data_IF_558405749010
#
_entry.id   IF_558405749010
#
_cell.length_a   1.000
_cell.length_b   1.000
_cell.length_c   1.000
_cell.angle_alpha   90.00
_cell.angle_beta   90.00
_cell.angle_gamma   90.00
#
_symmetry.space_group_name_H-M   'P 1'
#
loop_
_entity.id
_entity.type
_entity.pdbx_description
1 polymer ?
#
# COMPACT_ATOMS: atom_id res chain seq x y z
N UNK A 1 -4.79 38.21 74.10
CA UNK A 1 -4.73 39.39 72.86
C UNK A 1 -5.64 38.74 71.91
N UNK A 2 -6.64 39.25 71.18
CA UNK A 2 -6.88 39.12 69.59
C UNK A 2 -6.34 39.61 68.66
N UNK A 3 -5.80 38.98 67.40
CA UNK A 3 -5.25 39.95 66.22
C UNK A 3 -6.03 41.07 65.51
N UNK A 4 -6.06 42.09 65.39
CA UNK A 4 -6.17 42.77 64.73
C UNK A 4 -6.98 42.26 63.30
N UNK A 5 -8.64 42.73 63.41
CA UNK A 5 -9.31 42.77 62.13
C UNK A 5 -8.38 42.66 60.64
N UNK A 6 -8.39 41.42 59.68
CA UNK A 6 -7.44 41.60 58.42
C UNK A 6 -8.25 42.62 57.11
N UNK A 7 -7.29 43.30 56.38
CA UNK A 7 -8.28 44.43 55.77
C UNK A 7 -8.38 43.27 54.46
N UNK A 8 -9.53 43.99 53.89
CA UNK A 8 -9.86 43.47 52.39
C UNK A 8 -8.67 43.65 51.67
N UNK A 9 -8.97 42.38 51.28
CA UNK A 9 -7.60 42.23 50.15
C UNK A 9 -6.40 41.59 50.25
N UNK A 10 -5.84 41.43 51.72
CA UNK A 10 -4.51 40.66 52.24
C UNK A 10 -4.67 39.83 51.73
N UNK A 11 -3.55 39.05 51.11
CA UNK A 11 -2.94 37.97 50.69
C UNK A 11 -3.37 36.60 51.47
N UNK A 12 -3.58 35.82 51.06
CA UNK A 12 -3.79 34.67 52.21
C UNK A 12 -2.60 34.03 52.43
N UNK A 13 -2.87 33.30 53.14
CA UNK A 13 -1.80 33.27 54.10
C UNK A 13 -1.16 31.72 53.65
N UNK A 14 0.24 31.87 53.72
CA UNK A 14 0.80 30.46 53.18
C UNK A 14 1.00 29.59 53.79
N UNK A 15 0.63 28.30 53.24
CA UNK A 15 0.22 27.02 53.73
C UNK A 15 1.30 25.65 52.97
N UNK A 16 1.94 25.29 54.15
CA UNK A 16 2.72 24.01 53.41
C UNK A 16 2.24 22.87 53.83
N UNK A 17 0.78 22.77 53.99
CA UNK A 17 0.14 21.57 53.92
C UNK A 17 0.06 21.40 52.06
N UNK A 18 0.01 20.05 51.52
CA UNK A 18 -0.55 19.36 50.74
C UNK A 18 -2.04 20.10 50.24
N UNK A 19 -2.29 20.17 49.00
CA UNK A 19 -3.84 20.89 48.62
C UNK A 19 -4.55 19.87 48.71
N UNK A 20 -5.79 19.78 49.46
CA UNK A 20 -6.77 19.19 49.78
C UNK A 20 -7.60 19.02 49.33
N UNK A 21 -7.81 19.79 48.06
CA UNK A 21 -8.99 19.71 47.05
C UNK A 21 -9.13 18.47 46.35
N UNK A 22 -10.30 17.98 46.12
CA UNK A 22 -10.60 16.60 45.69
C UNK A 22 -9.96 16.88 44.12
N UNK A 23 -9.03 15.75 43.65
CA UNK A 23 -8.31 15.19 42.02
C UNK A 23 -9.00 14.49 41.90
N UNK A 24 -9.32 14.21 40.66
CA UNK A 24 -9.54 13.20 39.23
C UNK A 24 -8.36 12.34 39.10
N UNK A 25 -7.15 12.64 39.57
CA UNK A 25 -5.76 11.79 39.55
C UNK A 25 -5.80 10.83 40.55
N UNK A 26 -5.42 9.41 40.68
CA UNK A 26 -5.14 8.59 41.90
C UNK A 26 -3.67 8.60 41.73
N UNK A 27 -2.93 9.35 42.59
CA UNK A 27 -1.45 9.23 42.98
C UNK A 27 -1.50 10.22 44.31
N UNK A 28 -0.65 9.95 44.90
CA UNK A 28 -0.27 11.10 45.89
C UNK A 28 0.14 12.91 45.93
N UNK A 29 -0.43 13.55 46.43
CA UNK A 29 -0.77 14.80 45.98
C UNK A 29 1.09 15.65 46.40
N UNK A 30 1.80 16.02 44.79
CA UNK A 30 2.93 16.53 45.46
C UNK A 30 3.25 17.93 45.00
N UNK A 31 2.14 18.50 45.29
CA UNK A 31 1.77 20.17 45.01
C UNK A 31 1.11 20.89 46.56
N UNK A 32 1.47 21.58 47.68
CA UNK A 32 1.26 22.58 48.90
C UNK A 32 -0.36 23.03 47.87
N UNK A 33 -0.75 23.46 49.05
CA UNK A 33 -1.66 24.64 49.07
C UNK A 33 -1.31 25.60 48.00
N UNK A 34 -2.62 26.17 47.37
CA UNK A 34 -2.46 27.09 46.59
C UNK A 34 -3.96 28.19 46.37
N UNK A 35 -3.79 29.43 46.12
CA UNK A 35 -4.60 30.75 46.57
C UNK A 35 -5.75 30.68 44.83
N UNK A 36 -5.00 29.76 43.78
CA UNK A 36 -5.94 29.52 42.51
C UNK A 36 -7.03 28.67 42.47
N UNK A 37 -7.60 29.21 41.53
CA UNK A 37 -9.00 28.10 41.40
C UNK A 37 -8.72 26.81 40.72
N UNK A 38 -7.87 26.83 40.29
CA UNK A 38 -7.38 25.54 39.48
C UNK A 38 -5.75 24.70 40.23
N UNK A 39 -5.88 24.01 40.55
CA UNK A 39 -4.69 23.24 40.33
C UNK A 39 -3.63 22.89 39.97
N UNK A 40 -2.37 23.11 40.05
CA UNK A 40 -1.44 22.53 39.27
C UNK A 40 -1.80 21.27 38.15
N UNK A 41 -0.90 21.08 37.47
CA UNK A 41 -0.70 19.64 36.83
C UNK A 41 -0.42 18.71 37.03
N UNK A 42 -0.54 17.49 37.39
CA UNK A 42 0.23 16.81 38.14
C UNK A 42 1.45 16.44 37.11
N UNK A 43 2.24 16.37 37.69
CA UNK A 43 4.02 15.45 36.95
C UNK A 43 3.83 14.03 37.17
N UNK A 44 2.79 13.65 37.65
CA UNK A 44 3.03 12.19 38.25
C UNK A 44 2.95 11.22 36.92
N UNK A 45 3.44 10.41 36.50
CA UNK A 45 3.23 9.48 35.45
C UNK A 45 2.33 8.70 35.71
N UNK A 46 0.80 8.66 34.94
CA UNK A 46 0.14 7.85 35.30
C UNK A 46 -0.06 6.29 34.18
N UNK A 47 0.31 5.24 34.42
CA UNK A 47 -0.18 3.99 33.32
C UNK A 47 -1.37 4.27 32.12
N UNK A 48 -1.06 4.64 31.42
CA UNK A 48 -1.95 4.78 30.33
C UNK A 48 -1.54 4.12 29.40
N UNK A 49 -2.66 2.72 29.34
CA UNK A 49 -2.64 1.73 28.12
C UNK A 49 -2.97 2.28 26.82
N UNK A 50 -2.03 2.19 25.88
CA UNK A 50 -2.29 2.31 24.04
C UNK A 50 -3.25 1.77 23.91
N UNK A 51 -3.95 2.04 23.03
CA UNK A 51 -5.14 1.39 22.72
C UNK A 51 -4.97 0.23 21.88
N UNK A 52 -3.91 -0.57 21.71
CA UNK A 52 -3.89 -2.00 21.64
C UNK A 52 -3.17 -3.02 23.30
N UNK A 53 -3.14 -2.26 24.25
CA UNK A 53 -3.12 -2.82 25.81
C UNK A 53 -2.09 -3.89 25.62
N UNK A 54 -0.83 -2.98 25.14
CA UNK A 54 0.29 -3.50 25.43
C UNK A 54 1.32 -3.24 26.54
N UNK A 55 2.23 -4.28 27.21
CA UNK A 55 2.72 -3.75 28.77
C UNK A 55 4.32 -3.27 27.96
N UNK A 56 4.36 -2.51 29.15
CA UNK A 56 5.51 -1.38 29.46
C UNK A 56 6.90 -1.99 28.41
N UNK A 57 7.64 -1.63 27.44
CA UNK A 57 8.77 -2.34 26.55
C UNK A 57 8.30 -3.02 25.97
N UNK A 58 7.29 -3.90 25.49
CA UNK A 58 7.37 -4.58 23.92
C UNK A 58 6.71 -3.62 22.79
N UNK A 59 7.42 -3.96 22.08
CA UNK A 59 7.69 -4.05 20.65
C UNK A 59 5.82 -4.50 19.66
N UNK A 60 5.21 -3.32 19.84
CA UNK A 60 4.00 -3.77 18.97
C UNK A 60 4.34 -4.70 17.97
N UNK A 61 4.06 -5.81 17.60
CA UNK A 61 4.13 -6.83 16.56
C UNK A 61 3.10 -6.60 15.61
N UNK A 62 1.85 -5.93 15.85
CA UNK A 62 1.19 -5.60 14.69
C UNK A 62 1.47 -4.68 13.97
N UNK A 63 1.40 -5.32 12.22
CA UNK A 63 1.81 -4.75 11.12
C UNK A 63 0.43 -3.31 10.95
N UNK A 64 1.97 -2.19 10.44
CA UNK A 64 1.56 -1.20 9.97
C UNK A 64 0.44 -1.36 8.92
N UNK A 65 -0.49 -0.23 9.03
CA UNK A 65 -1.47 -0.34 8.13
C UNK A 65 -1.45 1.18 6.88
N UNK A 66 -0.39 1.98 7.48
CA UNK A 66 -0.13 3.25 6.55
C UNK A 66 0.40 2.94 5.49
N UNK A 67 -0.14 3.29 4.31
CA UNK A 67 -0.15 3.26 3.02
C UNK A 67 1.38 3.98 2.36
N UNK A 68 2.33 2.85 1.73
CA UNK A 68 3.58 3.26 0.84
C UNK A 68 3.06 3.96 -0.12
N UNK A 69 4.29 4.55 -0.96
CA UNK A 69 4.05 5.34 -2.48
C UNK A 69 3.32 4.50 -3.48
N UNK A 70 3.66 2.97 -3.08
CA UNK A 70 2.91 2.15 -4.02
C UNK A 70 1.48 1.52 -3.95
N UNK A 71 1.17 2.07 -2.55
CA UNK A 71 -0.73 1.90 -2.07
C UNK A 71 -0.53 0.71 -1.13
N UNK A 72 0.23 -0.07 -1.37
CA UNK A 72 0.32 -0.69 -0.32
C UNK A 72 0.69 -0.90 1.46
N UNK A 73 0.33 -1.78 1.99
CA UNK A 73 0.13 -1.18 3.73
C UNK A 73 1.91 -1.81 4.15
N UNK A 74 2.22 -1.10 4.75
CA UNK A 74 3.82 -0.85 5.21
C UNK A 74 4.11 -2.48 5.68
N UNK A 75 2.84 -2.85 6.43
CA UNK A 75 3.66 -4.34 7.04
C UNK A 75 3.93 -4.83 7.92
N UNK A 76 5.38 -3.44 8.43
CA UNK A 76 6.29 -3.95 9.19
C UNK A 76 5.25 -3.77 10.74
N UNK A 77 6.31 -4.01 11.69
CA UNK A 77 5.85 -3.84 13.20
C UNK A 77 5.72 -2.45 13.35
N UNK A 78 4.31 -1.59 14.12
CA UNK A 78 3.67 -0.83 14.43
C UNK A 78 4.75 -0.31 15.06
N UNK A 79 5.40 1.17 14.64
CA UNK A 79 6.01 2.19 14.95
C UNK A 79 5.71 3.54 15.44
N UNK A 80 4.14 2.80 16.39
CA UNK A 80 3.56 4.21 17.06
C UNK A 80 3.52 5.18 16.15
N UNK A 81 3.70 6.39 16.38
CA UNK A 81 2.93 7.88 15.78
C UNK A 81 4.72 8.17 14.95
N UNK A 82 5.44 7.16 14.95
CA UNK A 82 6.80 7.30 13.99
C UNK A 82 6.46 7.07 12.73
N UNK A 83 6.94 8.44 11.89
CA UNK A 83 7.13 7.95 10.53
C UNK A 83 7.37 6.66 10.02
N UNK A 84 6.72 6.23 8.91
CA UNK A 84 7.34 4.30 8.60
C UNK A 84 8.66 4.33 8.25
N UNK A 85 9.22 3.58 8.73
CA UNK A 85 11.19 2.96 8.15
C UNK A 85 10.81 2.76 6.82
N UNK A 86 12.04 3.06 6.46
CA UNK A 86 12.43 3.11 4.39
C UNK A 86 12.02 1.26 4.43
N UNK A 87 11.82 0.58 3.55
CA UNK A 87 11.93 -0.72 3.42
C UNK A 87 11.48 -0.93 2.00
N UNK A 88 11.65 -2.06 1.74
CA UNK A 88 11.32 -2.60 0.08
C UNK A 88 9.80 -3.23 0.31
N UNK A 89 8.88 -2.90 -0.38
CA UNK A 89 7.16 -3.43 -0.40
C UNK A 89 7.66 -4.87 -1.09
N UNK A 90 7.43 -5.84 0.47
CA UNK A 90 7.39 -7.38 -0.06
C UNK A 90 5.53 -8.14 -0.76
N UNK A 91 4.80 -6.99 -1.03
CA UNK A 91 3.51 -7.76 -1.59
C UNK A 91 3.92 -8.25 -3.23
N UNK A 92 3.45 -8.74 -2.76
CA UNK A 92 3.03 -9.35 -4.62
C UNK A 92 2.23 -9.18 -5.44
N UNK A 93 2.28 -8.69 -6.80
CA UNK A 93 1.68 -8.27 -7.53
C UNK A 93 1.75 -9.11 -9.18
N UNK A 94 0.19 -9.11 -9.33
CA UNK A 94 0.13 -9.36 -10.61
C UNK A 94 0.26 -9.06 -11.95
N UNK A 95 1.39 -9.42 -12.85
CA UNK A 95 2.04 -9.40 -14.29
C UNK A 95 1.35 -9.85 -15.35
N UNK A 96 0.96 -9.73 -16.53
CA UNK A 96 0.64 -9.96 -17.42
C UNK A 96 1.55 -9.58 -18.71
N UNK A 97 1.21 -10.68 -19.55
CA UNK A 97 1.58 -10.33 -20.95
C UNK A 97 0.66 -9.10 -21.80
N UNK A 98 1.17 -8.38 -22.59
CA UNK A 98 0.75 -7.68 -23.60
C UNK A 98 -0.70 -8.35 -23.90
N UNK A 99 -0.63 -10.00 -23.92
CA UNK A 99 -1.41 -10.42 -24.65
C UNK A 99 -2.83 -10.90 -23.92
N UNK A 100 -2.59 -10.28 -21.97
CA UNK A 100 -3.02 -11.30 -20.99
C UNK A 100 -3.62 -12.72 -20.53
N UNK A 101 -2.73 -13.27 -21.85
CA UNK A 101 -3.01 -15.13 -21.64
C UNK A 101 -1.59 -15.34 -20.13
N UNK A 102 -0.61 -14.66 -20.49
CA UNK A 102 0.46 -15.48 -19.40
C UNK A 102 0.23 -14.13 -18.02
N UNK A 103 -0.13 -15.06 -17.04
CA UNK A 103 0.34 -13.99 -15.75
C UNK A 103 1.21 -14.90 -14.59
N UNK A 104 1.48 -13.60 -13.67
CA UNK A 104 2.65 -14.50 -13.27
C UNK A 104 2.76 -13.07 -11.51
N UNK A 105 3.14 -13.82 -10.58
CA UNK A 105 3.42 -13.03 -9.74
C UNK A 105 4.71 -12.53 -9.38
N UNK A 106 5.12 -10.75 -9.09
CA UNK A 106 6.22 -10.90 -9.04
C UNK A 106 6.40 -9.77 -7.66
N UNK A 107 7.23 -9.50 -6.83
CA UNK A 107 7.46 -8.56 -5.54
C UNK A 107 7.28 -7.08 -6.60
N UNK A 108 6.36 -6.60 -5.27
CA UNK A 108 6.39 -4.76 -5.85
C UNK A 108 7.48 -3.78 -5.90
N UNK A 109 8.40 -4.94 -4.96
CA UNK A 109 10.24 -3.56 -5.09
C UNK A 109 10.54 -4.11 -6.32
N UNK A 110 10.30 -5.42 -6.96
CA UNK A 110 10.99 -5.79 -8.35
C UNK A 110 10.66 -5.34 -9.21
N UNK A 111 9.04 -5.32 -9.20
CA UNK A 111 8.15 -4.12 -10.23
C UNK A 111 8.30 -3.02 -10.51
N UNK A 112 8.98 -2.35 -9.56
CA UNK A 112 9.07 -1.05 -9.97
C UNK A 112 10.78 -0.64 -10.55
N UNK A 113 11.31 -1.84 -10.73
CA UNK A 113 12.65 -1.98 -11.46
C UNK A 113 12.87 -2.24 -12.48
N UNK A 114 11.40 -3.28 -12.63
CA UNK A 114 10.99 -4.02 -14.08
C UNK A 114 10.17 -2.22 -14.38
N UNK A 115 9.02 -1.98 -14.41
CA UNK A 115 8.84 -0.80 -15.04
C UNK A 115 9.94 0.24 -15.54
N UNK A 116 10.41 0.49 -14.29
CA UNK A 116 11.53 1.73 -14.83
C UNK A 116 12.37 1.32 -15.92
N UNK A 117 12.74 0.52 -15.86
CA UNK A 117 14.00 -0.81 -17.26
C UNK A 117 13.25 0.03 -18.67
N UNK A 118 12.05 -0.82 -18.86
CA UNK A 118 11.22 -0.27 -19.70
C UNK A 118 10.72 1.16 -20.55
N UNK A 119 10.71 1.79 -18.99
CA UNK A 119 10.56 3.46 -19.98
C UNK A 119 11.57 4.04 -20.03
N UNK A 120 12.71 3.74 -19.32
CA UNK A 120 14.05 4.01 -19.79
C UNK A 120 14.32 3.64 -21.31
N UNK A 121 14.00 2.28 -21.83
CA UNK A 121 14.14 1.81 -23.54
C UNK A 121 13.13 2.52 -24.14
N UNK A 122 11.94 3.23 -23.54
CA UNK A 122 11.01 4.15 -24.51
C UNK A 122 11.65 5.43 -24.46
N UNK A 123 12.20 5.97 -23.66
CA UNK A 123 12.84 7.28 -23.89
C UNK A 123 13.75 7.15 -24.14
N UNK A 124 14.51 6.50 -25.00
CA UNK A 124 15.53 6.79 -26.13
C UNK A 124 15.64 6.32 -27.52
N UNK A 125 13.86 5.98 -27.50
CA UNK A 125 13.44 5.58 -28.94
C UNK A 125 12.57 6.86 -29.69
N UNK A 126 12.59 7.79 -28.89
CA UNK A 126 11.98 9.10 -29.44
C UNK A 126 13.29 10.24 -29.85
N UNK A 127 14.20 9.74 -30.20
CA UNK A 127 15.10 10.75 -30.77
C UNK A 127 15.71 10.39 -31.99
N UNK A 128 15.29 9.16 -32.90
CA UNK A 128 15.73 8.99 -33.92
C UNK A 128 15.04 8.23 -35.17
N UNK A 129 14.00 8.57 -35.97
CA UNK A 129 13.91 7.97 -37.02
C UNK A 129 12.78 8.46 -38.50
N UNK A 130 12.34 8.83 -38.50
CA UNK A 130 10.92 9.03 -39.80
C UNK A 130 11.81 7.99 -40.47
N UNK A 131 10.32 6.70 -40.95
CA UNK A 131 10.53 6.48 -42.18
C UNK A 131 9.26 6.77 -42.26
N UNK A 132 8.96 6.55 -43.88
CA UNK A 132 7.86 6.24 -44.62
C UNK A 132 7.17 4.90 -44.55
N UNK A 133 6.42 4.40 -44.09
CA UNK A 133 5.41 2.99 -44.97
C UNK A 133 6.05 1.84 -45.36
N UNK A 134 5.73 0.83 -44.13
CA UNK A 134 5.16 -0.61 -44.21
C UNK A 134 4.98 -0.70 -43.20
N UNK A 135 3.52 -1.90 -43.25
CA UNK A 135 3.36 -1.80 -42.02
C UNK A 135 3.18 -2.82 -40.77
N UNK A 136 3.43 -2.17 -40.09
CA UNK A 136 3.21 -3.05 -38.96
C UNK A 136 2.95 -2.04 -37.21
N UNK A 137 1.98 -1.49 -36.90
CA UNK A 137 1.72 -0.36 -36.63
C UNK A 137 2.26 -0.45 -35.32
N UNK A 138 3.27 0.38 -34.61
CA UNK A 138 3.65 0.50 -33.52
C UNK A 138 1.91 0.81 -32.25
N UNK A 139 1.89 -0.42 -31.51
CA UNK A 139 0.73 -0.07 -30.81
C UNK A 139 0.96 0.84 -29.94
N UNK A 140 0.42 1.84 -29.79
CA UNK A 140 0.28 3.71 -29.16
C UNK A 140 -0.97 2.26 -27.73
N UNK A 141 0.16 2.17 -26.90
CA UNK A 141 -0.08 1.43 -25.84
C UNK A 141 -1.10 2.71 -24.45
N UNK A 142 -2.07 2.12 -23.83
CA UNK A 142 -2.64 3.31 -23.66
C UNK A 142 -2.67 3.44 -21.83
N UNK A 143 -2.43 4.42 -21.61
CA UNK A 143 -1.81 4.40 -19.81
C UNK A 143 -2.03 3.90 -18.76
N UNK A 144 -3.64 2.78 -18.78
CA UNK A 144 -4.13 2.48 -17.78
C UNK A 144 -3.76 0.84 -17.27
N UNK A 145 -3.46 -0.01 -18.55
CA UNK A 145 -3.62 -1.29 -18.57
C UNK A 145 -1.89 -1.50 -18.76
N UNK A 146 -1.48 -1.14 -19.08
CA UNK A 146 0.45 -0.73 -19.28
C UNK A 146 1.33 -1.30 -18.42
N UNK A 147 0.95 -0.98 -17.08
CA UNK A 147 1.66 -1.16 -15.55
C UNK A 147 1.75 -2.46 -15.45
N UNK A 148 1.35 -3.31 -15.65
CA UNK A 148 1.17 -4.47 -15.19
C UNK A 148 1.83 -5.16 -16.39
N UNK A 149 1.69 -4.93 -17.42
CA UNK A 149 2.13 -5.65 -18.82
C UNK A 149 3.47 -5.58 -19.04
N UNK A 150 4.17 -6.53 -18.32
CA UNK A 150 5.76 -6.26 -18.16
C UNK A 150 6.45 -7.49 -18.58
N UNK A 151 5.48 -8.38 -18.73
CA UNK A 151 6.16 -10.04 -19.05
C UNK A 151 6.01 -10.26 -20.68
N UNK A 152 7.21 -10.54 -21.22
CA UNK A 152 7.64 -11.12 -22.69
C UNK A 152 6.41 -12.18 -23.32
N UNK A 153 5.58 -12.07 -24.39
CA UNK A 153 4.90 -13.17 -24.77
C UNK A 153 6.03 -13.92 -25.37
N UNK A 154 5.49 -15.58 -24.67
CA UNK A 154 6.19 -16.86 -25.06
C UNK A 154 5.90 -17.44 -26.20
N UNK A 155 5.98 -18.60 -26.64
CA UNK A 155 5.69 -19.65 -27.95
C UNK A 155 4.62 -19.89 -27.81
N UNK A 156 3.62 -19.94 -26.20
CA UNK A 156 2.39 -20.33 -26.12
C UNK A 156 1.09 -19.40 -26.94
N UNK A 157 1.63 -17.86 -26.54
CA UNK A 157 1.54 -16.68 -26.83
C UNK A 157 1.39 -16.60 -28.26
N UNK A 158 2.15 -16.91 -29.07
CA UNK A 158 2.74 -16.62 -29.93
C UNK A 158 1.55 -17.86 -31.24
N UNK A 159 1.90 -18.34 -30.62
CA UNK A 159 0.82 -20.11 -31.07
C UNK A 159 -0.69 -19.47 -31.26
N UNK A 160 -1.06 -19.03 -29.88
CA UNK A 160 -2.24 -19.13 -29.85
C UNK A 160 -2.63 -17.59 -30.70
N UNK A 161 -1.91 -16.58 -30.65
CA UNK A 161 -1.92 -15.45 -30.98
C UNK A 161 -2.51 -15.78 -32.86
N UNK A 162 -1.58 -16.63 -33.73
CA UNK A 162 -1.52 -17.02 -34.72
C UNK A 162 -2.98 -18.25 -35.32
N UNK A 163 -2.69 -18.81 -34.26
CA UNK A 163 -3.84 -20.49 -34.60
C UNK A 163 -5.26 -19.44 -34.33
N UNK A 164 -5.81 -18.69 -33.59
CA UNK A 164 -6.94 -17.78 -33.24
C UNK A 164 -6.71 -17.17 -34.65
N UNK A 165 -5.93 -16.34 -35.55
CA UNK A 165 -5.90 -15.38 -36.47
C UNK A 165 -6.33 -16.61 -37.90
N UNK A 166 -5.93 -17.63 -37.86
CA UNK A 166 -6.28 -18.61 -38.67
C UNK A 166 -8.00 -19.04 -38.73
N UNK A 167 -8.08 -19.16 -36.91
CA UNK A 167 -9.69 -19.75 -37.17
C UNK A 167 -10.82 -18.36 -37.34
N UNK A 168 -10.13 -17.14 -37.13
CA UNK A 168 -11.15 -16.02 -37.36
C UNK A 168 -11.06 -15.95 -39.02
N UNK A 169 -10.13 -16.12 -39.84
CA UNK A 169 -10.33 -16.54 -41.28
C UNK A 169 -10.58 -17.23 -41.32
N UNK A 170 -11.07 -18.49 -41.21
CA UNK A 170 -11.83 -19.80 -41.38
C UNK A 170 -12.86 -19.86 -40.76
N UNK A 171 -13.42 -18.66 -39.89
CA UNK A 171 -14.75 -18.73 -39.46
C UNK A 171 -15.16 -19.92 -38.68
N UNK A 172 -13.86 -20.21 -37.83
CA UNK A 172 -14.13 -21.71 -37.01
C UNK A 172 -14.04 -21.17 -35.42
N UNK A 173 -14.79 -22.24 -34.31
CA UNK A 173 -14.67 -22.03 -33.41
C UNK A 173 -14.19 -22.47 -32.23
N UNK A 174 -13.22 -21.75 -31.61
CA UNK A 174 -12.37 -21.64 -30.91
C UNK A 174 -12.28 -21.28 -29.59
N UNK A 175 -11.66 -22.12 -28.60
CA UNK A 175 -11.66 -21.55 -26.71
C UNK A 175 -10.52 -20.36 -26.83
N UNK A 176 -10.29 -20.21 -25.51
CA UNK A 176 -10.00 -18.96 -24.83
C UNK A 176 -8.36 -18.85 -25.55
N UNK A 177 -7.88 -20.40 -25.28
CA UNK A 177 -6.63 -20.50 -25.62
C UNK A 177 -6.21 -20.47 -27.24
N UNK A 178 -7.35 -20.39 -27.81
CA UNK A 178 -6.96 -20.42 -29.44
C UNK A 178 -7.17 -21.84 -30.46
N UNK A 179 -7.50 -22.66 -29.11
CA UNK A 179 -7.43 -23.95 -30.13
C UNK A 179 -8.43 -24.60 -30.65
N UNK A 180 -9.06 -25.29 -31.54
CA UNK A 180 -10.27 -25.33 -32.05
C UNK A 180 -10.81 -26.43 -31.13
N UNK A 181 -12.45 -25.51 -31.02
CA UNK A 181 -13.44 -26.06 -29.68
C UNK A 181 -13.70 -27.77 -30.10
N UNK A 182 -13.73 -27.92 -31.95
CA UNK A 182 -14.15 -29.38 -31.83
C UNK A 182 -13.04 -30.11 -33.35
N UNK A 183 -12.67 -31.33 -33.37
CA UNK A 183 -12.09 -31.57 -34.17
C UNK A 183 -12.61 -32.11 -35.41
N UNK A 184 -12.09 -31.41 -36.51
CA UNK A 184 -12.80 -31.20 -37.84
C UNK A 184 -12.44 -32.94 -38.05
N UNK A 185 -13.67 -33.76 -37.88
CA UNK A 185 -14.21 -35.07 -38.68
C UNK A 185 -13.98 -35.39 -40.33
N UNK A 186 -12.76 -35.39 -40.55
CA UNK A 186 -12.41 -35.64 -41.95
C UNK A 186 -13.69 -37.16 -42.67
N UNK A 187 -14.65 -37.25 -42.84
CA UNK A 187 -15.59 -38.12 -42.82
C UNK A 187 -15.00 -38.42 -44.91
N UNK A 188 -14.30 -38.99 -45.29
CA UNK A 188 -13.88 -39.47 -46.45
C UNK A 188 -14.81 -40.20 -47.36
N UNK A 189 -16.27 -40.73 -46.60
CA UNK A 189 -16.80 -42.39 -47.50
C UNK A 189 -17.80 -41.72 -48.49
N UNK A 190 -17.74 -40.12 -48.79
CA UNK A 190 -18.48 -39.47 -49.99
C UNK A 190 -18.19 -39.89 -51.24
N UNK A 191 -16.96 -39.96 -51.13
CA UNK A 191 -15.80 -39.76 -52.31
C UNK A 191 -15.26 -40.82 -53.38
N UNK A 192 -15.33 -42.07 -52.40
CA UNK A 192 -14.73 -43.12 -53.43
C UNK A 192 -16.00 -43.78 -53.55
N UNK A 193 -16.59 -43.50 -55.02
CA UNK A 193 -17.29 -44.11 -55.72
C UNK A 193 -17.03 -44.33 -57.37
#
# INVERSE_FOLDING_TARGET
>A
MRPPPVPCGAPLPECDEPCARPHSCNHPVTHRCHGEERCPPCTALTEKMCYGKHEEGEKCTRPCMVLRPCEHPCALPCHGTAPCPESECRQMVNVTCECGKRKSQVKCSEFGKMVGRLRAFEAEDSEGHQVPDSGVGALRRSASMEKLNCLPCDDECKKAARNKRLAEALELVTDENGDLEKEPTITFTEYVK
#
